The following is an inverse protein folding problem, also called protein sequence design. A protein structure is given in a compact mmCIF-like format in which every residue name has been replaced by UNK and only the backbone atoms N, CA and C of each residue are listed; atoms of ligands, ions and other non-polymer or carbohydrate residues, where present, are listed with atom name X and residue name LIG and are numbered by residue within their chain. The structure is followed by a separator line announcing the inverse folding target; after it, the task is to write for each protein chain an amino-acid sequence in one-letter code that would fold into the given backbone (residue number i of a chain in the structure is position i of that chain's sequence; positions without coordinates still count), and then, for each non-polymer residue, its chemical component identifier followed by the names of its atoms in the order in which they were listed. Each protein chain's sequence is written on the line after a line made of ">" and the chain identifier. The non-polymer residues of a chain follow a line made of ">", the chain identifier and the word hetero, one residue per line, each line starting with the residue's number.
data_IF_282599441009
#
_entry.id   IF_282599441009
#
_cell.length_a   1.000
_cell.length_b   1.000
_cell.length_c   1.000
_cell.angle_alpha   90.00
_cell.angle_beta   90.00
_cell.angle_gamma   90.00
#
_symmetry.space_group_name_H-M   'P 1'
#
loop_
_entity.id
_entity.type
_entity.pdbx_description
1 polymer ?
#
# COMPACT_ATOMS: atom_id res chain seq x y z
N UNK A 1 -6.82 12.33 4.54
CA UNK A 1 -7.85 11.10 4.68
C UNK A 1 -6.17 9.82 4.09
N UNK A 2 -5.66 8.72 4.88
CA UNK A 2 -4.99 7.90 4.40
C UNK A 2 -5.67 7.44 3.95
N UNK A 3 -4.90 6.85 2.55
CA UNK A 3 -5.49 6.07 1.22
C UNK A 3 -6.18 4.42 1.85
N UNK A 4 -7.23 4.69 1.91
CA UNK A 4 -8.18 3.55 1.67
C UNK A 4 -7.84 2.94 0.23
N UNK A 5 -7.60 1.65 -0.01
CA UNK A 5 -7.86 1.07 -1.37
C UNK A 5 -8.71 -0.40 -1.37
N UNK A 6 -9.71 -0.55 -1.88
CA UNK A 6 -10.41 -1.92 -2.03
C UNK A 6 -9.72 -2.63 -3.52
N UNK A 7 -9.64 -3.70 -3.65
CA UNK A 7 -9.31 -4.37 -4.42
C UNK A 7 -9.89 -5.91 -4.05
N UNK A 8 -10.25 -6.15 -5.55
CA UNK A 8 -10.58 -7.93 -5.63
C UNK A 8 -9.87 -8.27 -6.67
N UNK A 9 -9.63 -9.81 -5.98
CA UNK A 9 -8.80 -10.78 -6.52
C UNK A 9 -9.97 -12.03 -7.06
N UNK A 10 -9.63 -12.10 -8.36
CA UNK A 10 -10.54 -13.39 -8.87
C UNK A 10 -9.87 -15.01 -8.34
N UNK A 11 -8.99 -15.37 -8.13
CA UNK A 11 -8.09 -16.26 -8.00
C UNK A 11 -7.20 -16.06 -6.49
N UNK A 12 -6.70 -16.83 -6.01
CA UNK A 12 -5.67 -16.56 -4.73
C UNK A 12 -4.32 -16.30 -5.49
N UNK A 13 -3.66 -15.25 -5.26
CA UNK A 13 -2.31 -14.32 -5.88
C UNK A 13 -1.83 -13.91 -4.99
N UNK A 14 -0.42 -13.80 -5.47
CA UNK A 14 0.56 -13.32 -4.56
C UNK A 14 0.47 -11.53 -4.93
N UNK A 15 -0.25 -11.18 -3.32
CA UNK A 15 0.27 -9.68 -3.25
C UNK A 15 0.86 -9.05 -2.82
N UNK A 16 1.48 -7.59 -3.33
CA UNK A 16 2.73 -7.08 -2.33
C UNK A 16 2.18 -5.41 -2.49
N UNK A 17 1.94 -5.08 -1.46
CA UNK A 17 1.23 -3.57 -0.63
C UNK A 17 2.11 -2.62 -0.01
N UNK A 18 3.09 -1.77 -0.50
CA UNK A 18 3.77 -1.03 0.10
C UNK A 18 3.87 0.42 -0.18
N UNK A 19 4.16 1.26 0.56
CA UNK A 19 4.09 2.91 0.58
C UNK A 19 5.48 3.15 0.67
N UNK A 20 5.98 4.20 -0.99
CA UNK A 20 7.41 4.66 -0.84
C UNK A 20 7.54 6.20 -0.73
N UNK A 21 8.07 6.69 -0.14
CA UNK A 21 7.99 7.87 -0.42
C UNK A 21 9.02 8.74 -1.48
N UNK A 22 8.81 10.08 -1.65
CA UNK A 22 9.42 10.69 -3.08
C UNK A 22 10.71 10.32 -3.23
N UNK A 23 11.64 9.93 -2.77
CA UNK A 23 12.67 8.95 -2.84
C UNK A 23 13.10 7.87 -3.33
N UNK A 24 11.70 7.20 -3.38
CA UNK A 24 11.71 5.74 -3.50
C UNK A 24 11.65 4.84 -2.57
N UNK A 25 12.36 5.46 -1.33
CA UNK A 25 12.55 4.51 -0.15
C UNK A 25 11.55 4.02 0.71
N UNK A 26 11.26 2.67 0.49
CA UNK A 26 10.20 1.91 1.33
C UNK A 26 9.49 2.29 2.71
N UNK A 27 8.91 3.13 2.86
CA UNK A 27 8.25 3.65 3.96
C UNK A 27 7.70 2.15 5.06
N UNK A 28 6.68 1.69 4.39
CA UNK A 28 5.73 0.73 5.01
C UNK A 28 5.29 -0.63 4.25
N UNK A 29 4.98 -1.65 4.35
CA UNK A 29 4.65 -3.18 3.62
C UNK A 29 3.85 -3.34 4.28
N UNK A 30 2.59 -3.19 3.96
CA UNK A 30 1.56 -4.23 5.13
C UNK A 30 1.00 -5.14 4.63
N UNK A 31 0.83 -5.34 3.12
CA UNK A 31 0.62 -6.55 2.71
C UNK A 31 1.64 -7.63 1.88
N UNK A 32 2.12 -8.71 2.20
CA UNK A 32 2.52 -9.04 1.37
C UNK A 32 3.05 -10.78 1.56
N UNK A 33 2.55 -11.06 0.23
CA UNK A 33 2.24 -12.88 0.69
C UNK A 33 1.15 -13.62 -0.59
N UNK A 34 0.68 -14.92 -0.75
CA UNK A 34 -0.55 -15.45 -1.28
C UNK A 34 -1.71 -14.35 -0.43
N UNK A 35 -2.80 -14.15 -1.17
CA UNK A 35 -4.12 -13.45 -0.72
C UNK A 35 -5.08 -14.44 -1.28
N UNK A 36 -6.42 -14.85 -0.85
CA UNK A 36 -7.46 -15.53 -0.95
C UNK A 36 -8.03 -14.51 -2.03
N UNK A 37 -8.71 -15.32 -2.90
CA UNK A 37 -9.83 -14.76 -3.89
C UNK A 37 -11.24 -14.09 -3.33
N UNK A 38 -11.90 -12.85 -3.67
CA UNK A 38 -12.67 -11.85 -3.22
C UNK A 38 -11.90 -10.88 -3.05
N UNK A 39 -12.76 -10.00 -2.08
CA UNK A 39 -12.73 -8.55 -1.90
C UNK A 39 -12.00 -8.52 -0.79
N UNK A 40 -11.05 -7.32 -0.93
CA UNK A 40 -10.07 -7.17 0.47
C UNK A 40 -10.14 -5.55 0.74
N UNK A 41 -9.53 -5.20 1.47
CA UNK A 41 -9.47 -3.89 2.22
C UNK A 41 -8.07 -3.56 2.56
N UNK A 42 -7.52 -2.41 1.70
CA UNK A 42 -5.63 -2.07 2.29
C UNK A 42 -6.10 -0.37 2.63
N UNK A 43 -5.59 -0.49 4.35
CA UNK A 43 -5.93 0.76 4.69
C UNK A 43 -4.33 1.01 5.14
N UNK A 44 -3.83 2.19 4.76
CA UNK A 44 -2.49 2.78 5.20
C UNK A 44 -3.01 3.74 6.45
N UNK A 45 -2.21 4.02 7.35
CA UNK A 45 -2.73 5.14 8.28
C UNK A 45 -1.90 6.15 8.63
N UNK A 46 -0.90 6.29 7.46
CA UNK A 46 0.79 7.21 7.86
C UNK A 46 1.66 6.73 8.31
N UNK A 47 1.19 5.57 9.46
CA UNK A 47 2.71 4.92 9.77
C UNK A 47 3.62 4.46 9.40
N UNK A 48 5.25 4.22 9.56
CA UNK A 48 5.97 3.26 9.04
C UNK A 48 5.83 2.17 9.08
N UNK A 49 4.80 1.97 10.00
CA UNK A 49 5.15 -0.24 10.80
C UNK A 49 6.31 -0.45 11.61
N UNK A 50 6.77 0.51 12.37
CA UNK A 50 7.43 0.55 13.36
C UNK A 50 7.17 1.28 14.75
N UNK A 51 5.67 1.82 14.67
CA UNK A 51 5.07 2.82 15.45
C UNK A 51 5.13 3.78 15.32
N UNK A 52 6.06 4.59 14.24
CA UNK A 52 6.11 5.91 14.47
C UNK A 52 5.52 6.30 13.29
N UNK A 53 5.21 7.98 13.21
CA UNK A 53 3.70 8.48 11.91
C UNK A 53 4.99 9.27 11.30
N UNK A 54 5.14 9.08 10.47
CA UNK A 54 5.32 9.86 9.19
C UNK A 54 5.01 11.09 8.72
N UNK A 55 6.04 11.86 8.55
CA UNK A 55 5.91 13.91 8.11
C UNK A 55 4.43 13.80 7.28
N UNK A 56 4.76 15.19 6.88
CA UNK A 56 3.66 15.46 6.14
C UNK A 56 4.35 15.71 4.49
N UNK A 57 3.83 15.14 3.60
CA UNK A 57 4.31 14.83 2.28
C UNK A 57 3.80 14.09 1.11
N UNK A 58 4.51 13.82 0.18
CA UNK A 58 4.03 13.00 -0.93
C UNK A 58 4.10 11.89 -0.51
N UNK A 59 3.95 10.36 -1.56
CA UNK A 59 3.71 9.24 -1.46
C UNK A 59 3.12 8.60 -2.07
N UNK A 60 3.81 7.18 -2.28
CA UNK A 60 3.66 6.47 -3.17
C UNK A 60 3.13 5.04 -2.82
N UNK A 61 1.87 4.67 -3.28
CA UNK A 61 0.91 3.27 -2.62
C UNK A 61 1.29 2.19 -4.17
N UNK A 62 1.85 1.55 -3.70
CA UNK A 62 2.44 0.32 -5.21
C UNK A 62 1.39 -0.43 -4.74
N UNK A 63 0.45 -1.62 -5.59
CA UNK A 63 -0.33 -2.66 -5.31
C UNK A 63 0.40 -3.73 -6.62
N UNK A 64 0.80 -4.80 -6.75
CA UNK A 64 1.83 -5.34 -7.21
C UNK A 64 0.79 -7.13 -7.10
N UNK A 65 0.49 -7.28 -8.13
CA UNK A 65 -0.11 -8.35 -8.32
C UNK A 65 0.65 -9.18 -9.83
N UNK A 66 1.05 -10.39 -9.39
CA UNK A 66 1.43 -11.35 -10.39
C UNK A 66 2.32 -10.09 -11.40
N UNK A 67 2.24 -10.37 -12.56
CA UNK A 67 2.71 -9.39 -13.75
C UNK A 67 1.74 -7.82 -13.74
N UNK A 68 0.42 -7.87 -12.85
CA UNK A 68 -0.05 -6.55 -13.10
C UNK A 68 0.50 -5.50 -11.52
N UNK A 69 0.95 -4.38 -12.24
CA UNK A 69 1.45 -3.39 -10.74
C UNK A 69 0.78 -2.05 -11.21
N UNK A 70 0.44 -1.18 -10.08
CA UNK A 70 -0.80 0.30 -10.01
C UNK A 70 -0.07 0.81 -8.54
N UNK A 71 0.72 2.16 -9.49
CA UNK A 71 0.85 3.12 -8.20
C UNK A 71 -0.10 4.17 -8.47
N UNK A 72 -0.34 4.29 -7.08
CA UNK A 72 -1.35 5.80 -6.65
C UNK A 72 -0.59 6.84 -5.73
N UNK A 73 -0.31 8.05 -6.43
CA UNK A 73 0.36 9.19 -5.82
C UNK A 73 -0.57 9.51 -4.36
N UNK A 74 -0.66 9.51 -3.37
CA UNK A 74 -0.86 10.67 -2.12
C UNK A 74 -0.53 11.68 -1.18
N UNK A 75 -1.11 12.20 -0.65
CA UNK A 75 -0.83 13.42 -0.20
C UNK A 75 -1.07 12.84 1.31
N UNK A 76 -0.09 13.16 2.41
CA UNK A 76 -0.57 12.94 3.77
C UNK A 76 -0.31 14.33 4.17
N UNK A 77 -1.41 14.67 4.64
CA UNK A 77 -1.30 16.26 5.38
C UNK A 77 -1.75 15.71 6.80
N UNK A 78 -0.90 16.19 7.80
CA UNK A 78 -1.16 16.73 9.61
C UNK A 78 -0.76 17.74 10.04
#
# INVERSE_FOLDING_TARGET
>A
MPGSGAYSLAAPAGVRLAVYDIRGARVREFVSGIVAAGSHQAVWDGGDGQGSEVSSGIYFCRFEVGEFTETRRMVLLR
#
